data_IF_816581386783
#
_entry.id   IF_816581386783
#
_cell.length_a   1.000
_cell.length_b   1.000
_cell.length_c   1.000
_cell.angle_alpha   90.00
_cell.angle_beta   90.00
_cell.angle_gamma   90.00
#
_symmetry.space_group_name_H-M   'P 1'
#
loop_
_entity.id
_entity.type
_entity.pdbx_description
1 polymer ?
#
# COMPACT_ATOMS: atom_id res chain seq x y z
N UNK A 1 29.41 -9.52 4.26
CA UNK A 1 27.69 -8.47 3.75
C UNK A 1 27.01 -8.77 4.72
N UNK A 2 25.82 -8.07 5.14
CA UNK A 2 24.41 -8.90 6.05
C UNK A 2 23.72 -8.77 4.38
N UNK A 3 23.08 -10.24 5.06
CA UNK A 3 22.35 -10.60 4.03
C UNK A 3 20.92 -10.35 4.55
N UNK A 4 20.63 -9.10 3.93
CA UNK A 4 19.55 -8.18 3.50
C UNK A 4 18.35 -9.52 2.60
N UNK A 5 18.13 -10.17 2.43
CA UNK A 5 17.59 -11.11 1.70
C UNK A 5 16.15 -11.22 2.26
N UNK A 6 15.70 -11.09 3.34
CA UNK A 6 14.43 -11.83 4.23
C UNK A 6 14.15 -10.25 3.52
N UNK A 7 14.36 -9.35 4.87
CA UNK A 7 14.23 -7.35 4.61
C UNK A 7 13.79 -6.94 2.42
N UNK A 8 14.84 -7.49 1.74
CA UNK A 8 14.45 -7.26 0.43
C UNK A 8 12.88 -8.16 0.01
N UNK A 9 12.49 -9.41 0.54
CA UNK A 9 11.76 -10.24 0.42
C UNK A 9 10.16 -8.99 0.88
N UNK A 10 10.90 -8.72 2.08
CA UNK A 10 9.19 -8.04 2.64
C UNK A 10 9.22 -6.87 2.29
N UNK A 11 9.94 -6.07 1.54
CA UNK A 11 9.73 -5.06 0.89
C UNK A 11 8.63 -5.18 -0.35
N UNK A 12 9.37 -6.27 -1.00
CA UNK A 12 8.62 -6.24 -2.35
C UNK A 12 7.37 -7.33 -2.12
N UNK A 13 7.08 -7.39 -1.06
CA UNK A 13 5.38 -7.98 -0.49
C UNK A 13 4.71 -6.72 -0.19
N UNK A 14 5.54 -5.71 0.46
CA UNK A 14 4.89 -4.79 0.67
C UNK A 14 4.37 -3.72 -0.29
N UNK A 15 5.05 -3.69 -1.45
CA UNK A 15 5.01 -3.16 -3.28
C UNK A 15 3.75 -3.85 -3.63
N UNK A 16 3.88 -5.32 -3.23
CA UNK A 16 2.87 -6.13 -4.31
C UNK A 16 1.46 -5.50 -3.23
N UNK A 17 1.01 -5.47 -2.57
CA UNK A 17 0.13 -5.26 -1.54
C UNK A 17 -0.28 -4.35 -1.69
N UNK A 18 0.38 -2.59 -1.82
CA UNK A 18 0.51 -1.62 -2.34
C UNK A 18 -0.13 -1.44 -3.49
N UNK A 19 0.10 -2.35 -4.56
CA UNK A 19 0.23 -2.41 -6.13
C UNK A 19 -1.22 -3.02 -6.08
N UNK A 20 -1.99 -4.09 -5.39
CA UNK A 20 -3.33 -4.93 -4.84
C UNK A 20 -4.30 -3.55 -4.72
N UNK A 21 -3.75 -2.62 -3.33
CA UNK A 21 -4.42 -2.16 -2.82
C UNK A 21 -5.40 -0.46 -3.62
N UNK A 22 -4.20 -0.30 -4.78
CA UNK A 22 -4.40 1.11 -5.57
C UNK A 22 -5.83 0.59 -6.87
N UNK A 23 -5.17 -1.02 -6.74
CA UNK A 23 -6.51 -1.88 -8.07
C UNK A 23 -7.62 -1.82 -7.24
N UNK A 24 -8.07 -1.93 -6.00
CA UNK A 24 -9.21 -2.22 -5.39
C UNK A 24 -9.53 -0.95 -5.45
N UNK A 25 -8.88 0.49 -4.93
CA UNK A 25 -9.78 1.53 -4.24
C UNK A 25 -9.75 2.06 -6.05
N UNK A 26 -8.76 1.71 -7.03
CA UNK A 26 -9.39 2.70 -8.44
C UNK A 26 -11.16 1.77 -8.90
N UNK A 27 -11.04 0.40 -8.60
CA UNK A 27 -12.19 -0.24 -8.75
C UNK A 27 -13.65 0.31 -7.95
N UNK A 28 -13.65 0.69 -7.03
CA UNK A 28 -14.30 1.38 -6.10
C UNK A 28 -14.82 2.50 -6.50
N UNK A 29 -13.31 3.30 -6.71
CA UNK A 29 -14.09 4.88 -7.49
C UNK A 29 -14.81 4.65 -8.59
N UNK A 30 -14.53 3.60 -9.40
CA UNK A 30 -15.26 3.51 -10.52
C UNK A 30 -16.72 2.80 -10.59
N UNK A 31 -16.87 2.14 -9.28
CA UNK A 31 -18.22 1.73 -9.20
C UNK A 31 -18.97 3.10 -8.16
N UNK A 32 -18.16 3.76 -7.53
CA UNK A 32 -19.23 5.27 -7.43
C UNK A 32 -19.13 6.12 -8.13
N UNK A 33 -18.35 6.31 -9.21
CA UNK A 33 -18.69 7.32 -10.19
C UNK A 33 -20.46 6.19 -10.97
N UNK A 34 -20.08 5.53 -11.25
CA UNK A 34 -21.95 4.60 -11.59
C UNK A 34 -22.45 5.12 -10.68
N UNK A 35 -22.41 4.20 -9.41
CA UNK A 35 -23.89 4.44 -8.63
C UNK A 35 -24.15 5.99 -8.42
N UNK A 36 -23.70 7.08 -8.43
CA UNK A 36 -23.61 8.13 -8.95
C UNK A 36 -24.57 8.56 -9.73
N UNK A 37 -24.32 8.43 -11.27
CA UNK A 37 -24.57 7.99 -12.35
C UNK A 37 -25.98 7.60 -12.82
N UNK A 38 -25.69 6.42 -12.10
CA UNK A 38 -27.47 5.72 -12.32
C UNK A 38 -28.45 6.06 -11.30
N UNK A 39 -27.81 7.15 -10.29
CA UNK A 39 -28.89 7.25 -9.03
C UNK A 39 -28.87 6.26 -7.94
N UNK A 40 -28.01 5.18 -7.65
CA UNK A 40 -28.39 3.70 -7.21
C UNK A 40 -27.94 4.63 -5.31
N UNK A 41 -27.73 3.96 -4.65
CA UNK A 41 -27.41 4.08 -3.10
C UNK A 41 -25.74 3.97 -3.40
N UNK A 42 -25.02 5.12 -2.67
CA UNK A 42 -23.84 5.02 -2.66
C UNK A 42 -22.98 5.12 -1.67
N UNK A 43 -23.97 4.53 -0.72
CA UNK A 43 -23.17 4.58 0.71
C UNK A 43 -22.13 3.66 0.92
N UNK A 44 -22.52 2.51 1.16
CA UNK A 44 -21.89 1.45 0.97
C UNK A 44 -20.94 1.49 0.49
N UNK A 45 -20.76 2.24 -1.00
CA UNK A 45 -19.72 2.35 -1.90
C UNK A 45 -18.60 2.62 -1.65
N UNK A 46 -19.04 4.49 -0.90
CA UNK A 46 -18.47 5.23 -0.67
C UNK A 46 -17.76 5.28 1.15
N UNK A 47 -18.52 4.44 1.64
CA UNK A 47 -17.68 4.03 2.97
C UNK A 47 -16.67 3.20 2.86
N UNK A 48 -17.07 1.72 1.67
CA UNK A 48 -15.61 1.07 1.14
C UNK A 48 -14.48 1.99 0.93
N UNK A 49 -14.45 2.84 -0.07
CA UNK A 49 -13.59 3.61 -0.29
C UNK A 49 -12.92 4.54 0.38
N UNK A 50 -13.52 4.99 1.60
CA UNK A 50 -12.78 5.73 2.50
C UNK A 50 -11.75 4.52 3.42
N UNK A 51 -12.15 3.42 3.86
CA UNK A 51 -11.84 2.10 4.49
C UNK A 51 -10.28 1.82 3.97
N UNK A 52 -10.56 1.61 2.18
CA UNK A 52 -9.70 1.26 1.70
C UNK A 52 -8.15 2.42 1.70
N UNK A 53 -8.54 3.40 1.42
CA UNK A 53 -8.01 4.55 1.52
C UNK A 53 -7.06 4.30 2.83
N UNK A 54 -7.91 4.66 3.69
CA UNK A 54 -6.79 4.17 5.21
C UNK A 54 -5.62 3.19 5.28
N UNK A 55 -6.83 1.89 4.85
CA UNK A 55 -6.06 0.76 4.55
C UNK A 55 -4.50 0.40 4.36
N UNK A 56 -4.76 1.54 2.87
CA UNK A 56 -3.79 1.87 1.97
C UNK A 56 -2.18 2.72 2.33
N UNK A 57 -2.91 3.65 2.88
CA UNK A 57 -1.80 4.60 3.77
C UNK A 57 -1.06 3.64 5.01
N UNK A 58 -1.87 2.82 5.76
CA UNK A 58 -0.81 2.02 6.30
C UNK A 58 0.13 1.13 5.70
N UNK A 59 -0.42 1.14 4.57
CA UNK A 59 0.61 -0.07 3.70
C UNK A 59 1.78 0.48 2.93
N UNK A 60 1.38 1.58 2.81
CA UNK A 60 2.79 2.95 2.29
C UNK A 60 3.57 3.10 3.73
N UNK A 61 3.52 3.37 5.15
CA UNK A 61 4.13 3.36 6.07
C UNK A 61 4.68 2.06 6.22
N UNK A 62 4.31 1.36 6.46
CA UNK A 62 4.55 -0.48 6.52
C UNK A 62 6.36 -0.36 5.44
N UNK A 63 6.01 -0.09 4.31
CA UNK A 63 7.09 -0.23 3.21
C UNK A 63 7.80 0.69 3.24
N UNK A 64 7.59 1.80 3.51
CA UNK A 64 8.77 3.02 3.98
C UNK A 64 9.58 2.38 5.47
N UNK A 65 8.85 1.87 6.41
CA UNK A 65 9.62 1.47 7.65
C UNK A 65 10.94 0.26 7.54
N UNK A 66 10.25 -0.33 6.20
CA UNK A 66 11.10 -1.74 5.94
C UNK A 66 12.39 -1.16 5.01
N UNK A 67 12.30 0.24 3.67
CA UNK A 67 13.30 1.00 2.76
C UNK A 67 14.05 1.28 4.19
N UNK A 68 13.69 1.82 4.73
CA UNK A 68 14.80 2.88 5.61
C UNK A 68 14.80 1.96 6.90
N UNK A 69 15.11 0.86 6.90
CA UNK A 69 15.21 -0.22 7.67
C UNK A 69 16.57 -0.84 6.95
N UNK A 70 16.10 -1.08 5.79
CA UNK A 70 17.16 -1.53 4.41
C UNK A 70 18.17 -0.91 4.60
N UNK A 71 18.00 0.75 4.29
CA UNK A 71 18.62 1.23 4.37
C UNK A 71 20.19 2.16 5.38
N UNK A 72 19.51 2.36 6.35
CA UNK A 72 20.47 2.32 7.41
C UNK A 72 21.01 1.39 7.88
N UNK A 73 21.12 -0.55 7.46
CA UNK A 73 22.31 -1.46 7.60
C UNK A 73 22.94 -1.61 6.18
N UNK A 74 22.56 -1.31 5.45
CA UNK A 74 23.40 -1.06 4.02
C UNK A 74 24.53 0.13 4.70
N UNK A 75 24.38 1.41 4.97
CA UNK A 75 24.79 2.00 5.74
C UNK A 75 25.94 2.11 6.96
N UNK A 76 25.20 1.22 7.39
CA UNK A 76 26.31 0.58 8.94
C UNK A 76 27.52 -0.17 8.26
N UNK A 77 27.03 -0.96 7.11
CA UNK A 77 27.73 -2.20 6.84
C UNK A 77 28.81 -1.08 5.97
N UNK A 78 28.93 -0.10 4.97
CA UNK A 78 29.85 0.45 4.27
C UNK A 78 30.96 1.64 5.14
N UNK A 79 30.66 1.12 6.85
CA UNK A 79 31.28 1.87 7.57
C UNK A 79 31.89 1.28 8.37
N UNK A 80 32.06 0.17 8.50
CA UNK A 80 32.39 -1.45 8.64
C UNK A 80 33.86 -1.48 8.06
#
# INVERSE_FOLDING_TARGET
MPCLHVEHSHLRLADEQLGLAYRLIAAQENRLLQCNAFGWDSQLTAELLIALRAISKTFEIHRKAIADAIKRELQSSANR
#
